data_IF_167690749206
#
_entry.id   IF_167690749206
#
_cell.length_a   1.000
_cell.length_b   1.000
_cell.length_c   1.000
_cell.angle_alpha   90.00
_cell.angle_beta   90.00
_cell.angle_gamma   90.00
#
_symmetry.space_group_name_H-M   'P 1'
#
loop_
_entity.id
_entity.type
_entity.pdbx_description
1 polymer ?
#
# COMPACT_ATOMS: atom_id res chain seq x y z
N UNK A 1 22.48 39.64 26.30
CA UNK A 1 22.77 39.14 25.52
C UNK A 1 22.34 37.90 24.97
N UNK A 2 21.19 37.73 25.12
CA UNK A 2 20.19 36.12 25.08
C UNK A 2 20.88 34.76 23.78
N UNK A 3 21.54 34.06 24.16
CA UNK A 3 22.08 33.31 23.34
C UNK A 3 21.12 31.98 22.72
N UNK A 4 21.13 32.52 21.45
CA UNK A 4 19.71 31.46 21.06
C UNK A 4 20.45 29.87 20.87
N UNK A 5 19.49 28.88 21.36
CA UNK A 5 19.51 27.70 21.30
C UNK A 5 19.67 27.48 19.64
N UNK A 6 20.66 26.90 19.11
CA UNK A 6 20.96 26.13 17.92
C UNK A 6 19.94 24.94 17.99
N UNK A 7 19.36 25.10 17.10
CA UNK A 7 17.84 23.81 16.86
C UNK A 7 18.79 22.84 16.64
N UNK A 8 17.80 21.54 17.02
CA UNK A 8 18.72 19.91 16.56
C UNK A 8 19.34 20.01 15.15
N UNK A 9 20.41 19.51 14.90
CA UNK A 9 21.71 19.17 13.79
C UNK A 9 20.73 18.45 13.25
N UNK A 10 19.81 18.59 11.45
CA UNK A 10 19.56 17.51 10.96
C UNK A 10 20.68 16.78 10.18
N UNK A 11 20.69 15.45 10.21
CA UNK A 11 21.74 15.20 9.26
C UNK A 11 20.43 14.65 8.25
N UNK A 12 20.64 15.71 6.71
CA UNK A 12 20.47 14.76 5.39
C UNK A 12 21.31 14.04 4.73
N UNK A 13 21.31 13.19 3.83
CA UNK A 13 21.74 12.33 3.54
C UNK A 13 22.20 13.04 1.72
N UNK A 14 23.62 13.24 1.89
CA UNK A 14 24.39 13.81 0.80
C UNK A 14 23.77 13.58 -0.92
N UNK A 15 24.06 14.54 -1.72
CA UNK A 15 23.16 14.22 -3.20
C UNK A 15 24.31 13.26 -3.26
N UNK A 16 24.23 12.60 -4.33
CA UNK A 16 24.95 11.72 -5.48
C UNK A 16 26.01 12.56 -6.24
N UNK A 17 27.21 12.56 -5.94
CA UNK A 17 28.26 13.59 -6.78
C UNK A 17 28.70 13.44 -8.20
N UNK A 18 28.24 12.57 -8.53
CA UNK A 18 28.21 11.82 -9.96
C UNK A 18 28.01 10.28 -10.32
N UNK A 19 27.43 10.11 -11.73
CA UNK A 19 27.49 8.57 -12.25
C UNK A 19 29.55 8.07 -12.47
N UNK A 20 29.49 7.03 -12.13
CA UNK A 20 31.01 6.02 -12.29
C UNK A 20 31.42 6.47 -13.58
N UNK A 21 32.42 6.27 -14.40
CA UNK A 21 32.74 6.66 -15.90
C UNK A 21 34.08 4.79 -16.11
N UNK A 22 34.52 4.19 -15.34
CA UNK A 22 35.08 3.17 -15.16
C UNK A 22 34.59 2.06 -15.30
N UNK A 23 35.29 1.17 -16.36
CA UNK A 23 35.05 0.30 -16.99
C UNK A 23 34.62 -0.22 -18.30
N UNK A 24 33.98 -1.54 -18.21
CA UNK A 24 33.43 -1.42 -19.72
C UNK A 24 31.83 -1.75 -19.82
N UNK A 25 31.12 -0.61 -20.39
CA UNK A 25 29.57 -0.78 -20.73
C UNK A 25 29.06 -2.51 -20.75
N UNK A 26 27.99 -2.27 -20.36
CA UNK A 26 27.95 -4.26 -20.09
C UNK A 26 26.00 -3.36 -20.58
N UNK A 27 25.29 -4.36 -20.96
CA UNK A 27 23.57 -4.16 -21.25
C UNK A 27 23.09 -4.96 -20.01
N UNK A 28 22.19 -4.82 -19.43
CA UNK A 28 21.60 -5.31 -17.98
C UNK A 28 20.37 -5.37 -18.56
N UNK A 29 19.12 -6.27 -17.71
CA UNK A 29 17.81 -6.03 -17.48
C UNK A 29 17.55 -6.31 -15.84
N UNK A 30 16.96 -5.29 -15.60
CA UNK A 30 16.46 -5.21 -14.05
C UNK A 30 14.67 -5.77 -14.23
N UNK A 31 14.81 -6.25 -12.55
CA UNK A 31 13.19 -6.75 -12.89
C UNK A 31 12.81 -5.33 -12.17
N UNK A 32 12.91 -4.19 -12.62
CA UNK A 32 12.12 -3.12 -12.36
C UNK A 32 11.68 -2.51 -13.64
N UNK A 33 10.34 -2.46 -13.60
CA UNK A 33 9.30 -2.32 -14.50
C UNK A 33 8.71 -0.47 -14.39
N UNK A 34 8.89 0.11 -15.04
CA UNK A 34 8.50 1.20 -15.78
C UNK A 34 6.60 1.41 -15.20
N UNK A 35 6.71 2.26 -14.22
CA UNK A 35 5.26 3.22 -14.00
C UNK A 35 5.35 4.34 -14.15
N UNK A 36 3.92 4.11 -15.46
CA UNK A 36 3.60 5.79 -15.50
C UNK A 36 2.15 6.13 -14.76
N UNK A 37 2.39 7.29 -14.43
CA UNK A 37 1.62 7.74 -13.14
C UNK A 37 0.69 9.25 -13.53
N UNK A 38 -0.32 9.15 -13.47
CA UNK A 38 -1.04 10.46 -14.01
C UNK A 38 -0.77 11.50 -13.15
N UNK A 39 -0.66 12.76 -13.70
CA UNK A 39 -0.63 14.12 -13.34
C UNK A 39 -1.75 14.66 -12.35
N UNK A 40 -2.06 13.85 -11.19
CA UNK A 40 -3.85 14.19 -10.66
C UNK A 40 -3.24 14.22 -9.17
N UNK A 41 -3.59 14.95 -9.04
CA UNK A 41 -4.18 15.15 -7.08
C UNK A 41 -4.94 13.57 -6.65
N UNK A 42 -4.34 13.03 -5.73
CA UNK A 42 -5.70 12.49 -4.45
C UNK A 42 -5.71 12.49 -3.53
N UNK A 43 -6.90 12.16 -2.88
CA UNK A 43 -7.53 12.75 -1.49
C UNK A 43 -7.22 11.57 -0.43
N UNK A 44 -6.41 11.79 0.88
CA UNK A 44 -6.21 10.83 1.60
C UNK A 44 -7.34 10.80 2.63
N UNK A 45 -7.56 10.04 3.23
CA UNK A 45 -8.78 10.03 4.56
C UNK A 45 -8.17 8.98 5.48
N UNK A 46 -8.23 9.25 7.21
CA UNK A 46 -8.09 8.50 7.78
C UNK A 46 -9.15 7.58 8.00
N UNK A 47 -8.92 6.19 7.70
CA UNK A 47 -10.44 5.62 8.56
C UNK A 47 -9.38 4.85 9.93
N UNK A 48 -10.66 4.86 10.54
CA UNK A 48 -11.04 4.10 12.19
C UNK A 48 -11.75 2.89 12.34
N UNK A 49 -11.48 1.97 12.71
CA UNK A 49 -12.02 1.03 12.76
C UNK A 49 -12.10 0.29 14.20
N UNK A 50 -13.24 0.04 15.02
CA UNK A 50 -13.68 -0.34 16.22
C UNK A 50 -14.26 -1.69 16.07
N UNK A 51 -13.85 -2.94 16.75
CA UNK A 51 -12.86 -2.93 17.62
C UNK A 51 -10.97 -2.96 16.88
N UNK A 52 -9.98 -2.22 17.42
CA UNK A 52 -8.84 -1.70 17.06
C UNK A 52 -8.23 -2.87 16.89
N UNK A 53 -8.15 -3.77 17.19
CA UNK A 53 -7.52 -4.80 17.82
C UNK A 53 -7.50 -6.10 16.51
N UNK A 54 -8.43 -5.64 15.38
CA UNK A 54 -8.62 -6.70 13.84
C UNK A 54 -7.21 -6.71 13.23
N UNK A 55 -7.31 -8.23 12.47
CA UNK A 55 -5.97 -8.37 11.68
C UNK A 55 -6.53 -7.64 10.32
N UNK A 56 -5.44 -7.03 9.86
CA UNK A 56 -5.09 -5.96 8.53
C UNK A 56 -6.13 -6.90 7.45
N UNK A 57 -6.14 -8.42 7.37
CA UNK A 57 -7.16 -9.23 6.48
C UNK A 57 -8.72 -8.61 6.79
N UNK A 58 -8.97 -8.94 7.99
CA UNK A 58 -10.69 -8.35 8.30
C UNK A 58 -10.33 -6.86 8.16
N UNK A 59 -9.84 -6.10 8.94
CA UNK A 59 -10.08 -4.46 8.21
C UNK A 59 -10.17 -4.19 6.86
N UNK A 60 -9.34 -4.69 5.98
CA UNK A 60 -10.17 -5.11 4.42
C UNK A 60 -11.44 -5.38 3.91
N UNK A 61 -11.70 -6.66 4.76
CA UNK A 61 -13.16 -6.82 4.70
C UNK A 61 -14.16 -6.24 5.28
N UNK A 62 -14.10 -5.21 6.23
CA UNK A 62 -14.77 -4.39 6.70
C UNK A 62 -14.77 -2.93 5.54
N UNK A 63 -13.76 -2.68 5.14
CA UNK A 63 -13.57 -1.24 4.25
C UNK A 63 -14.16 -1.85 2.90
N UNK A 64 -14.44 -2.93 2.48
CA UNK A 64 -14.16 -3.82 1.43
C UNK A 64 -16.36 -3.45 1.38
N UNK A 65 -16.38 -3.80 2.38
CA UNK A 65 -18.43 -4.13 2.94
C UNK A 65 -18.57 -2.92 3.04
N UNK A 66 -18.09 -1.86 3.88
CA UNK A 66 -18.55 -0.71 3.46
C UNK A 66 -18.59 0.24 2.54
N UNK A 67 -17.64 0.12 0.86
CA UNK A 67 -17.79 0.67 0.33
C UNK A 67 -18.68 0.03 -0.92
N UNK A 68 -19.14 -1.00 -0.68
CA UNK A 68 -20.53 -1.67 -1.44
C UNK A 68 -21.62 -1.07 -0.92
N UNK A 69 -21.47 -1.26 0.75
CA UNK A 69 -22.85 -1.05 1.33
C UNK A 69 -23.57 0.46 1.38
N UNK A 70 -22.31 1.38 1.33
CA UNK A 70 -22.82 3.02 1.15
C UNK A 70 -22.09 3.63 0.02
N UNK A 71 -22.54 2.39 -1.03
CA UNK A 71 -22.03 3.27 -2.84
C UNK A 71 -23.09 4.28 -2.88
N UNK A 72 -24.15 4.34 -2.86
CA UNK A 72 -25.02 5.08 -3.02
C UNK A 72 -24.87 6.51 -2.37
N UNK A 73 -24.18 7.00 -1.12
CA UNK A 73 -24.61 7.84 -0.77
C UNK A 73 -22.69 8.00 -0.19
N UNK A 74 -22.22 7.72 -0.52
CA UNK A 74 -20.83 8.47 -0.14
C UNK A 74 -19.89 7.49 -1.67
N UNK A 75 -19.89 6.79 -1.94
CA UNK A 75 -18.51 6.30 -2.55
C UNK A 75 -18.72 6.49 -3.76
N UNK A 76 -19.87 6.24 -4.51
CA UNK A 76 -20.46 6.50 -5.97
C UNK A 76 -19.79 5.73 -7.01
N UNK A 77 -19.21 6.02 -7.94
CA UNK A 77 -18.46 5.07 -8.80
C UNK A 77 -17.01 5.33 -8.45
N UNK A 78 -16.38 6.20 -7.33
CA UNK A 78 -15.33 5.99 -6.93
C UNK A 78 -14.87 4.36 -6.48
N UNK A 79 -13.91 4.15 -6.67
CA UNK A 79 -13.05 2.44 -6.23
C UNK A 79 -11.88 3.49 -5.19
N UNK A 80 -11.85 3.70 -3.62
CA UNK A 80 -10.83 3.57 -2.91
C UNK A 80 -9.87 2.36 -2.45
N UNK A 81 -8.49 2.91 -2.45
CA UNK A 81 -7.64 1.96 -2.02
C UNK A 81 -7.34 1.82 -0.52
N UNK A 82 -7.25 1.30 -0.15
CA UNK A 82 -6.96 1.34 1.21
C UNK A 82 -5.87 0.03 1.61
N UNK A 83 -4.51 0.79 2.68
CA UNK A 83 -3.73 -0.12 3.15
C UNK A 83 -3.61 -1.02 4.11
N UNK A 84 -4.92 -1.61 4.84
CA UNK A 84 -5.12 -2.46 6.04
C UNK A 84 -5.26 -1.91 7.52
N UNK A 85 -5.31 -0.27 7.54
CA UNK A 85 -5.00 0.02 8.39
C UNK A 85 -5.79 1.30 8.75
N UNK A 86 -5.17 2.34 8.53
CA UNK A 86 -5.87 3.43 9.08
C UNK A 86 -5.71 4.41 7.58
N UNK A 87 -4.97 4.47 6.19
CA UNK A 87 -5.41 4.69 5.13
C UNK A 87 -5.91 4.42 3.97
N UNK A 88 -6.83 5.23 3.79
CA UNK A 88 -7.35 5.08 2.47
C UNK A 88 -7.44 6.07 1.30
N UNK A 89 -7.41 5.99 -0.22
CA UNK A 89 -6.97 6.64 -0.51
C UNK A 89 -8.25 6.82 -1.95
N UNK A 90 -8.52 7.79 -2.26
CA UNK A 90 -9.34 8.23 -3.91
C UNK A 90 -8.87 8.91 -4.27
N UNK A 91 -9.55 8.56 -5.82
CA UNK A 91 -8.90 9.85 -6.77
C UNK A 91 -9.66 10.98 -7.54
N UNK A 92 -11.03 11.09 -6.75
CA UNK A 92 -12.07 11.79 -6.39
C UNK A 92 -12.36 12.39 -4.73
N UNK A 93 -12.71 13.57 -4.24
CA UNK A 93 -13.27 14.23 -3.39
C UNK A 93 -14.46 13.27 -2.85
N UNK A 94 -14.60 12.43 -1.45
CA UNK A 94 -15.42 11.65 -1.04
C UNK A 94 -16.48 13.27 -0.69
N UNK A 95 -17.55 13.59 -0.89
CA UNK A 95 -18.77 14.31 -0.28
C UNK A 95 -19.07 14.03 1.31
N UNK A 96 -17.66 14.17 1.89
CA UNK A 96 -17.78 14.72 3.65
C UNK A 96 -17.17 15.37 4.46
N UNK A 97 -16.67 16.29 3.20
CA UNK A 97 -15.76 17.76 3.82
C UNK A 97 -14.73 17.44 4.72
N UNK A 98 -14.75 17.93 5.60
CA UNK A 98 -13.57 18.17 6.53
C UNK A 98 -14.28 17.29 7.98
N UNK A 99 -15.53 16.66 7.64
CA UNK A 99 -16.11 16.17 9.46
C UNK A 99 -15.62 14.76 9.28
N UNK A 100 -15.42 14.52 10.80
CA UNK A 100 -15.54 12.85 11.04
C UNK A 100 -16.66 12.02 10.77
N UNK A 101 -16.71 11.58 9.50
CA UNK A 101 -18.06 10.27 9.43
C UNK A 101 -18.35 9.37 9.88
N UNK A 102 -18.67 9.20 11.20
CA UNK A 102 -19.14 7.35 11.53
C UNK A 102 -20.20 6.49 10.76
N UNK A 103 -19.67 5.53 10.97
CA UNK A 103 -20.62 4.54 9.91
C UNK A 103 -20.67 3.26 10.90
N UNK A 104 -22.20 2.33 10.74
CA UNK A 104 -21.64 1.08 11.70
C UNK A 104 -21.85 -0.15 10.25
N UNK A 105 -20.94 -0.76 10.12
CA UNK A 105 -20.33 -1.60 9.31
C UNK A 105 -20.79 -3.14 9.91
N UNK A 106 -21.92 -3.99 9.41
CA UNK A 106 -22.44 -5.14 9.71
C UNK A 106 -22.01 -6.12 8.74
N UNK A 107 -20.88 -6.85 8.87
CA UNK A 107 -20.22 -8.43 8.02
C UNK A 107 -21.46 -9.31 8.71
N UNK A 108 -21.72 -10.16 7.69
CA UNK A 108 -22.61 -11.64 7.62
C UNK A 108 -21.42 -12.60 8.18
N UNK A 109 -21.96 -13.40 9.69
CA UNK A 109 -21.15 -14.17 9.94
C UNK A 109 -21.42 -15.18 9.92
N UNK A 110 -20.54 -16.73 9.68
CA UNK A 110 -21.15 -18.12 10.52
C UNK A 110 -21.44 -17.92 11.84
N UNK A 111 -22.94 -17.62 11.64
CA UNK A 111 -23.89 -17.84 13.29
C UNK A 111 -23.93 -15.87 13.62
N UNK A 112 -23.09 -15.39 13.37
CA UNK A 112 -23.31 -14.28 14.09
C UNK A 112 -22.69 -13.25 13.56
N UNK A 113 -23.39 -12.21 13.12
CA UNK A 113 -22.91 -10.78 12.54
C UNK A 113 -22.21 -10.02 13.20
N UNK A 114 -20.85 -9.59 12.64
CA UNK A 114 -20.08 -8.73 13.12
C UNK A 114 -20.29 -7.22 12.76
N UNK A 115 -20.20 -6.51 13.93
CA UNK A 115 -20.79 -4.73 13.98
C UNK A 115 -19.51 -4.54 13.69
N UNK A 116 -18.94 -3.51 13.35
CA UNK A 116 -17.77 -2.25 13.52
C UNK A 116 -18.22 -1.16 13.25
N UNK A 117 -17.67 -0.36 14.15
CA UNK A 117 -17.80 1.09 14.41
C UNK A 117 -16.64 1.65 13.31
N UNK A 118 -16.48 2.23 11.97
CA UNK A 118 -15.83 2.80 11.04
C UNK A 118 -15.73 4.31 11.09
N UNK A 119 -14.51 5.03 11.21
CA UNK A 119 -14.96 6.55 10.82
C UNK A 119 -14.26 7.03 10.35
N UNK A 120 -14.66 8.11 8.81
CA UNK A 120 -13.88 8.15 7.89
C UNK A 120 -13.81 9.91 8.38
N UNK A 121 -12.16 10.33 8.46
CA UNK A 121 -11.80 11.90 8.13
C UNK A 121 -11.03 12.53 7.08
N UNK A 122 -11.29 13.29 6.71
CA UNK A 122 -10.16 13.84 5.71
C UNK A 122 -9.07 14.45 6.07
N UNK A 123 -7.79 13.83 5.33
CA UNK A 123 -5.98 14.39 6.03
C UNK A 123 -5.47 15.64 5.00
N UNK A 124 -5.66 15.34 3.63
CA UNK A 124 -4.73 15.47 3.05
C UNK A 124 -5.11 15.72 1.21
N UNK A 125 -4.37 16.42 1.03
CA UNK A 125 -4.48 16.13 -0.73
C UNK A 125 -3.12 15.69 -1.14
N UNK A 126 -2.98 14.44 -1.55
CA UNK A 126 -1.57 14.62 -2.21
C UNK A 126 -1.28 14.28 -3.22
N UNK A 127 -0.40 14.78 -3.91
CA UNK A 127 0.20 15.38 -5.32
C UNK A 127 0.95 14.20 -5.88
N UNK A 128 0.41 13.58 -7.14
CA UNK A 128 0.98 12.74 -7.66
C UNK A 128 2.00 13.41 -9.10
N UNK A 129 1.29 14.70 -9.15
CA UNK A 129 1.85 15.74 -10.03
C UNK A 129 3.65 16.11 -9.91
N UNK A 130 3.72 16.89 -8.20
CA UNK A 130 4.20 16.86 -7.33
C UNK A 130 5.85 15.66 -7.55
N UNK A 131 5.09 14.51 -7.09
CA UNK A 131 6.26 13.19 -7.35
C UNK A 131 6.67 13.22 -8.52
N UNK A 132 5.91 13.66 -9.89
CA UNK A 132 7.05 13.24 -11.23
C UNK A 132 7.66 15.14 -11.49
N UNK A 133 7.17 15.55 -11.20
CA UNK A 133 8.24 17.09 -10.94
C UNK A 133 9.46 16.71 -10.22
N UNK A 134 9.48 15.76 -9.30
CA UNK A 134 10.51 16.05 -8.33
C UNK A 134 11.69 14.88 -9.06
N UNK A 135 10.95 14.02 -9.27
CA UNK A 135 12.05 12.98 -10.03
C UNK A 135 12.52 13.09 -11.24
N UNK A 136 11.96 14.48 -11.80
CA UNK A 136 12.66 14.80 -13.42
C UNK A 136 13.41 15.75 -12.93
N UNK A 137 12.76 16.81 -12.18
CA UNK A 137 14.09 17.99 -11.83
C UNK A 137 15.04 17.08 -10.81
N UNK A 138 15.11 16.41 -9.91
CA UNK A 138 16.27 15.70 -9.02
C UNK A 138 16.88 16.70 -7.54
N UNK A 139 15.73 17.76 -7.75
CA UNK A 139 16.22 18.64 -7.20
C UNK A 139 15.60 18.82 -5.87
N UNK A 140 13.93 18.73 -5.30
CA UNK A 140 13.30 18.11 -4.41
C UNK A 140 13.51 16.99 -3.44
N UNK A 141 13.23 16.83 -2.50
CA UNK A 141 12.88 15.63 -1.59
C UNK A 141 11.96 15.10 -2.27
N UNK A 142 12.56 13.52 -2.39
CA UNK A 142 11.08 12.91 -2.72
C UNK A 142 9.65 12.88 -1.87
N UNK A 143 8.49 13.44 -2.34
CA UNK A 143 7.04 13.28 -1.10
C UNK A 143 6.85 12.04 -0.96
N UNK A 144 7.06 11.37 0.18
CA UNK A 144 6.97 10.17 0.70
C UNK A 144 5.45 9.66 0.97
N UNK A 145 4.68 10.42 1.85
CA UNK A 145 3.23 10.53 1.47
C UNK A 145 2.93 10.49 -0.33
N UNK A 146 3.03 10.57 -1.29
CA UNK A 146 2.87 10.55 -2.51
C UNK A 146 3.49 9.13 -3.35
N UNK A 147 4.49 8.92 -3.05
CA UNK A 147 5.04 7.34 -3.10
C UNK A 147 4.41 6.51 -2.27
N UNK A 148 3.83 6.49 -0.79
CA UNK A 148 2.95 5.66 -0.15
C UNK A 148 1.47 5.45 -0.81
N UNK A 149 0.53 6.75 -1.00
CA UNK A 149 -0.38 6.76 -1.89
C UNK A 149 -0.21 5.78 -3.28
N UNK A 150 0.88 5.59 -4.16
CA UNK A 150 1.31 4.58 -4.88
C UNK A 150 0.99 3.59 -4.72
N UNK A 151 2.13 3.08 -3.51
CA UNK A 151 2.14 2.25 -3.18
C UNK A 151 1.22 1.27 -2.71
N UNK A 152 -0.07 1.63 -1.80
CA UNK A 152 -0.64 1.44 -1.78
C UNK A 152 -2.24 1.04 -2.80
N UNK A 153 -1.78 2.34 -3.55
CA UNK A 153 -2.65 1.62 -4.46
C UNK A 153 -2.44 0.62 -5.63
N UNK A 154 -0.97 0.56 -5.71
CA UNK A 154 -0.48 -0.75 -7.04
C UNK A 154 -0.92 -1.98 -5.50
N UNK A 155 -0.54 -1.75 -4.50
CA UNK A 155 -0.56 -3.29 -3.24
C UNK A 155 -2.36 -3.65 -3.45
N UNK A 156 -3.28 -2.80 -3.48
CA UNK A 156 -4.43 -3.07 -3.05
C UNK A 156 -5.05 -4.25 -3.17
N UNK A 157 -5.24 -4.54 -4.46
CA UNK A 157 -6.10 -5.52 -5.19
C UNK A 157 -5.18 -6.99 -4.61
N UNK A 158 -3.93 -6.59 -4.87
CA UNK A 158 -3.25 -8.19 -4.23
C UNK A 158 -3.30 -8.42 -2.55
N UNK A 159 -3.55 -7.97 -1.99
CA UNK A 159 -3.49 -7.40 -0.60
C UNK A 159 -4.85 -8.18 0.13
N UNK A 160 -6.31 -8.06 -1.11
CA UNK A 160 -7.45 -8.56 -1.09
C UNK A 160 -7.30 -10.19 -1.59
N UNK A 161 -6.34 -10.30 -2.31
CA UNK A 161 -6.27 -11.78 -2.85
C UNK A 161 -5.66 -12.78 -2.70
N UNK A 162 -4.72 -12.72 -2.34
CA UNK A 162 -3.54 -13.18 -1.67
C UNK A 162 -3.22 -12.78 -0.62
N UNK A 163 -2.12 -13.87 0.22
CA UNK A 163 -1.93 -13.73 1.26
C UNK A 163 -0.32 -13.05 1.64
N UNK A 164 -0.98 -11.49 2.46
CA UNK A 164 0.47 -10.50 2.37
C UNK A 164 1.51 -11.02 3.26
N UNK A 165 2.88 -11.02 3.24
CA UNK A 165 4.11 -11.47 3.96
C UNK A 165 4.60 -10.24 3.89
N UNK A 166 4.92 -9.23 4.54
CA UNK A 166 5.88 -8.05 4.54
C UNK A 166 5.32 -7.49 2.68
N UNK A 167 6.34 -7.02 2.44
CA UNK A 167 5.91 -7.04 0.97
C UNK A 167 5.99 -8.24 -0.11
N UNK A 168 5.27 -9.14 0.11
CA UNK A 168 5.51 -10.10 -0.55
C UNK A 168 3.76 -10.90 -0.71
N UNK A 169 3.79 -11.60 -2.15
CA UNK A 169 2.14 -11.80 -1.83
C UNK A 169 2.62 -13.63 -2.14
N UNK A 170 1.40 -14.38 -1.20
CA UNK A 170 1.45 -15.76 -1.70
C UNK A 170 0.18 -16.66 -2.11
N UNK A 171 0.03 -17.41 -2.49
CA UNK A 171 -1.27 -18.01 -2.73
C UNK A 171 -0.94 -19.79 -2.87
N UNK A 172 -1.98 -20.28 -2.04
CA UNK A 172 -1.68 -21.79 -2.80
C UNK A 172 -1.07 -22.27 -3.53
N UNK A 173 -1.00 -23.37 -3.57
CA UNK A 173 -0.14 -24.55 -4.79
C UNK A 173 -1.72 -24.62 -5.37
N UNK A 174 -1.79 -24.30 -7.00
CA UNK A 174 -2.95 -24.91 -7.62
C UNK A 174 -1.91 -25.53 -8.81
N UNK A 175 -2.46 -26.75 -9.11
CA UNK A 175 -2.21 -27.82 -10.10
C UNK A 175 -0.48 -28.14 -9.40
N UNK A 176 0.19 -27.61 -8.56
CA UNK A 176 1.70 -28.12 -7.89
C UNK A 176 1.65 -28.39 -7.07
N UNK A 177 2.56 -29.40 -6.56
CA UNK A 177 2.41 -29.55 -4.77
C UNK A 177 4.28 -30.01 -4.55
N UNK A 178 4.57 -28.98 -3.46
CA UNK A 178 5.64 -29.45 -2.92
C UNK A 178 6.18 -29.36 -1.47
N UNK A 179 5.68 -31.02 -1.00
CA UNK A 179 5.72 -30.79 0.38
C UNK A 179 7.20 -31.01 0.75
N UNK A 180 7.47 -30.30 2.06
CA UNK A 180 8.54 -30.67 2.98
C UNK A 180 8.78 -31.65 4.08
N UNK A 181 7.44 -32.49 4.19
CA UNK A 181 7.59 -32.95 5.46
C UNK A 181 7.14 -32.62 6.79
N UNK A 182 6.35 -32.96 7.25
CA UNK A 182 6.13 -32.81 8.68
C UNK A 182 4.80 -32.09 8.68
N UNK A 183 4.17 -32.08 7.71
CA UNK A 183 2.84 -31.34 7.73
C UNK A 183 2.77 -29.89 7.10
N UNK A 184 4.23 -29.29 6.57
CA UNK A 184 4.65 -28.05 5.45
C UNK A 184 4.79 -28.39 4.02
N UNK A 185 4.55 -26.96 3.84
CA UNK A 185 4.34 -27.19 2.23
C UNK A 185 5.27 -25.93 1.45
N UNK A 186 5.61 -25.84 0.52
CA UNK A 186 6.11 -24.51 -0.32
C UNK A 186 4.70 -23.73 -0.83
N UNK A 187 4.78 -22.60 -0.41
CA UNK A 187 4.05 -21.39 -1.53
C UNK A 187 5.09 -20.51 -2.14
N UNK A 188 4.45 -20.97 -3.62
CA UNK A 188 4.94 -19.81 -4.32
C UNK A 188 4.44 -17.88 -4.48
N UNK A 189 4.84 -16.90 -4.77
CA UNK A 189 4.63 -15.66 -4.61
C UNK A 189 5.43 -14.92 -5.40
N UNK A 190 5.07 -13.69 -4.77
CA UNK A 190 6.08 -12.41 -5.70
C UNK A 190 6.16 -11.02 -4.73
N UNK A 191 7.89 -10.77 -4.57
CA UNK A 191 7.96 -9.54 -3.93
C UNK A 191 7.32 -7.97 -4.76
N UNK A 192 6.65 -7.77 -4.04
CA UNK A 192 6.17 -5.84 -4.70
C UNK A 192 6.62 -5.00 -4.27
N UNK A 193 7.40 -4.22 -4.45
CA UNK A 193 7.61 -2.52 -4.06
C UNK A 193 7.68 -1.88 -5.14
N UNK A 194 6.87 -0.10 -4.49
CA UNK A 194 7.43 0.69 -5.77
C UNK A 194 8.57 1.57 -5.38
N UNK A 195 9.56 2.16 -5.98
CA UNK A 195 10.41 2.55 -5.98
C UNK A 195 10.26 4.02 -6.89
N UNK A 196 10.63 5.27 -5.97
CA UNK A 196 11.68 6.13 -6.96
C UNK A 196 12.99 6.15 -7.18
N UNK A 197 13.21 6.15 -8.73
CA UNK A 197 14.07 5.90 -9.77
C UNK A 197 14.27 7.66 -10.53
N UNK A 198 15.45 7.48 -10.99
CA UNK A 198 15.91 8.59 -11.92
C UNK A 198 14.72 8.86 -12.55
N UNK A 199 14.25 9.70 -12.93
CA UNK A 199 12.89 9.91 -13.58
C UNK A 199 11.38 9.22 -13.72
N UNK A 200 11.17 8.35 -13.26
CA UNK A 200 10.25 8.01 -13.13
C UNK A 200 10.10 6.85 -12.00
N UNK A 201 8.66 6.85 -11.53
CA UNK A 201 8.53 5.77 -10.39
C UNK A 201 8.82 4.07 -11.40
N UNK A 202 9.31 3.11 -10.47
CA UNK A 202 9.58 1.88 -10.75
C UNK A 202 8.47 1.04 -9.91
N UNK A 203 8.33 -0.04 -10.51
CA UNK A 203 7.49 -1.39 -9.57
C UNK A 203 8.66 -2.75 -10.04
N UNK A 204 9.32 -2.40 -8.96
CA UNK A 204 10.28 -3.64 -8.45
C UNK A 204 9.49 -5.49 -8.15
N UNK A 205 9.69 -5.67 -8.75
CA UNK A 205 9.14 -7.47 -8.56
C UNK A 205 9.86 -8.13 -8.99
N UNK A 206 9.99 -9.56 -8.08
CA UNK A 206 11.14 -10.72 -7.83
C UNK A 206 9.83 -11.76 -7.43
N UNK A 207 10.38 -13.20 -7.98
CA UNK A 207 10.04 -14.34 -7.63
C UNK A 207 10.10 -14.90 -5.91
N UNK A 208 9.44 -15.45 -5.06
CA UNK A 208 9.81 -15.87 -3.91
C UNK A 208 8.67 -17.15 -3.26
N UNK A 209 9.43 -17.73 -2.64
CA UNK A 209 9.29 -18.87 -2.29
C UNK A 209 8.84 -18.89 -0.69
N UNK A 210 8.12 -19.17 -0.09
CA UNK A 210 7.44 -19.35 1.89
C UNK A 210 7.39 -20.31 1.44
N UNK A 211 7.70 -21.22 3.36
CA UNK A 211 6.97 -22.19 3.78
C UNK A 211 6.06 -22.24 4.92
N UNK A 212 4.98 -23.03 4.25
CA UNK A 212 3.19 -22.94 4.94
C UNK A 212 3.18 -24.40 5.26
N UNK A 213 2.10 -23.70 6.79
CA UNK A 213 1.55 -25.14 6.77
C UNK A 213 0.77 -25.74 6.01
N UNK A 214 0.68 -27.29 5.77
CA UNK A 214 -0.45 -27.70 4.99
C UNK A 214 -1.73 -27.90 5.54
N UNK A 215 -2.46 -27.13 4.72
CA UNK A 215 -3.65 -27.48 5.23
C UNK A 215 -4.18 -28.86 4.63
N UNK A 216 -4.43 -29.46 5.92
CA UNK A 216 -5.23 -30.91 5.61
C UNK A 216 -6.04 -30.81 7.27
N UNK A 217 -6.78 -32.26 7.28
CA UNK A 217 -7.40 -32.78 8.49
C UNK A 217 -6.62 -33.22 9.39
N UNK A 218 -7.05 -32.43 10.77
CA UNK A 218 -6.43 -33.42 11.96
C UNK A 218 -7.09 -34.42 12.47
N UNK A 219 -6.70 -35.56 11.59
CA UNK A 219 -7.23 -37.07 11.71
C UNK A 219 -7.11 -37.18 13.45
#
# INVERSE_FOLDING_TARGET
LSAGAAGPFVFQAPRRPGMGTVGKPIKLLANYFEVEIPKMDVYHYEVDIKPDKCPRRVNREVVEYMVQHFKPQLFGDRKPVYDGKKNIYTVLALPIGNEKVDFEVTIPGEGKDRIFKVSIRWLAVVSWHLLQETLVSGRLQVPLDSVQALDVAMRHLASMRYTPVGRSFFSPPEGYYHPLGGGREVWFGFHQSVRPAMWKMMLNIDGEEAVWPQMGEFG
#
